data_IF_935614879691
#
_entry.id   IF_935614879691
#
_cell.length_a   1.000
_cell.length_b   1.000
_cell.length_c   1.000
_cell.angle_alpha   90.00
_cell.angle_beta   90.00
_cell.angle_gamma   90.00
#
_symmetry.space_group_name_H-M   'P 1'
#
loop_
_entity.id
_entity.type
_entity.pdbx_description
1 polymer ?
#
# COMPACT_ATOMS: atom_id res chain seq x y z
N UNK A 1 4.80 9.05 -9.25
CA UNK A 1 5.95 8.84 -9.82
C UNK A 1 6.22 8.33 -11.41
N UNK A 2 6.71 9.23 -12.47
CA UNK A 2 7.05 8.74 -13.39
C UNK A 2 8.66 7.92 -13.14
N UNK A 3 8.91 7.05 -13.46
CA UNK A 3 10.32 6.42 -14.06
C UNK A 3 10.60 6.91 -15.18
N UNK A 4 12.36 7.68 -15.68
CA UNK A 4 12.81 8.00 -16.69
C UNK A 4 13.10 6.73 -17.38
N UNK A 5 12.96 6.56 -18.33
CA UNK A 5 13.84 5.48 -19.36
C UNK A 5 14.97 4.52 -18.89
N UNK A 6 15.23 5.00 -17.38
CA UNK A 6 16.46 4.49 -17.00
C UNK A 6 15.33 3.75 -15.57
N UNK A 7 16.69 3.26 -14.92
CA UNK A 7 15.94 2.38 -13.42
C UNK A 7 15.74 3.64 -12.30
N UNK A 8 15.93 4.52 -12.54
CA UNK A 8 15.97 5.50 -11.39
C UNK A 8 14.40 6.51 -11.59
N UNK A 9 14.04 6.34 -10.27
CA UNK A 9 12.44 7.01 -10.40
C UNK A 9 12.56 8.64 -10.37
N UNK A 10 11.42 9.06 -10.36
CA UNK A 10 11.38 10.58 -10.51
C UNK A 10 11.18 11.19 -8.99
N UNK A 11 11.44 11.90 -8.60
CA UNK A 11 10.71 12.47 -6.95
C UNK A 11 9.59 12.59 -7.36
N UNK A 12 8.90 12.74 -8.21
CA UNK A 12 7.96 13.79 -8.06
C UNK A 12 6.80 12.73 -9.17
N UNK A 13 5.91 12.57 -9.01
CA UNK A 13 4.63 11.81 -10.21
C UNK A 13 4.97 13.35 -11.19
N UNK A 14 4.38 12.55 -12.51
CA UNK A 14 4.27 13.49 -13.75
C UNK A 14 2.76 13.03 -13.99
N UNK A 15 2.73 14.06 -15.13
CA UNK A 15 1.00 13.85 -15.44
C UNK A 15 0.83 12.29 -16.63
N UNK A 16 2.34 11.55 -17.20
CA UNK A 16 2.30 10.49 -17.78
C UNK A 16 2.08 9.51 -16.56
N UNK A 17 2.53 9.70 -15.18
CA UNK A 17 2.01 8.26 -14.59
C UNK A 17 0.65 8.71 -14.22
N UNK A 18 0.00 10.14 -13.99
CA UNK A 18 -1.05 10.04 -13.88
C UNK A 18 -2.04 9.47 -15.09
N UNK A 19 -1.85 9.59 -16.33
CA UNK A 19 -2.78 9.27 -17.38
C UNK A 19 -2.57 7.82 -17.71
N UNK A 20 -1.60 7.33 -17.70
CA UNK A 20 -1.08 5.68 -17.74
C UNK A 20 -1.61 5.18 -16.68
N UNK A 21 -1.53 5.47 -15.17
CA UNK A 21 -1.71 4.60 -14.02
C UNK A 21 -2.95 5.50 -13.56
N UNK A 22 -2.71 6.62 -12.57
CA UNK A 22 -4.43 6.50 -12.09
C UNK A 22 -5.70 6.51 -13.70
N UNK A 23 -5.50 7.03 -14.34
CA UNK A 23 -6.89 7.68 -15.38
C UNK A 23 -7.38 5.91 -15.61
N UNK A 24 -6.13 4.99 -15.63
CA UNK A 24 -6.53 4.05 -16.55
C UNK A 24 -7.20 3.71 -15.65
N UNK A 25 -6.52 3.14 -14.33
CA UNK A 25 -6.94 2.35 -13.23
C UNK A 25 -8.91 3.03 -12.40
N UNK A 26 -9.37 4.02 -12.90
CA UNK A 26 -10.25 4.88 -12.38
C UNK A 26 -11.37 3.94 -13.35
N UNK A 27 -11.18 3.56 -14.55
CA UNK A 27 -12.49 2.47 -15.58
C UNK A 27 -12.40 1.59 -14.48
N UNK A 28 -11.85 0.97 -13.46
CA UNK A 28 -12.18 -0.13 -12.96
C UNK A 28 -12.54 -0.18 -11.16
N UNK A 29 -13.97 -0.15 -11.17
CA UNK A 29 -14.77 0.31 -10.32
C UNK A 29 -14.51 0.23 -9.02
N UNK A 30 -14.08 -1.12 -8.68
CA UNK A 30 -13.38 -1.52 -7.62
C UNK A 30 -12.29 -0.69 -6.78
N UNK A 31 -11.32 -0.44 -7.62
CA UNK A 31 -10.34 0.58 -7.88
C UNK A 31 -10.08 1.82 -7.44
N UNK A 32 -11.41 2.61 -8.35
CA UNK A 32 -11.73 4.07 -8.24
C UNK A 32 -12.06 3.92 -6.72
N UNK A 33 -12.94 2.96 -6.51
CA UNK A 33 -13.92 2.79 -5.37
C UNK A 33 -12.55 3.01 -3.68
N UNK A 34 -11.82 1.94 -3.81
CA UNK A 34 -10.70 2.51 -2.81
C UNK A 34 -10.11 3.39 -2.81
N UNK A 35 -9.73 3.93 -3.95
CA UNK A 35 -9.32 5.56 -3.85
C UNK A 35 -10.32 6.61 -3.34
N UNK A 36 -11.09 6.67 -3.18
CA UNK A 36 -12.00 7.42 -2.96
C UNK A 36 -12.53 7.09 -1.36
N UNK A 37 -12.46 5.71 -0.87
CA UNK A 37 -12.19 5.47 1.01
C UNK A 37 -11.38 5.63 1.34
N UNK A 38 -10.05 5.80 0.76
CA UNK A 38 -8.66 6.21 1.12
C UNK A 38 -8.57 7.73 1.59
N UNK A 39 -9.28 8.66 0.74
CA UNK A 39 -9.39 10.08 0.00
C UNK A 39 -10.35 10.54 1.45
N UNK A 40 -11.58 9.33 1.72
CA UNK A 40 -12.54 9.47 2.70
C UNK A 40 -11.40 9.33 4.48
N UNK A 41 -11.01 8.15 4.22
CA UNK A 41 -9.75 7.63 5.88
C UNK A 41 -8.89 9.01 5.91
N UNK A 42 -8.74 9.28 5.28
CA UNK A 42 -7.72 10.67 5.35
C UNK A 42 -8.04 11.97 5.66
N UNK A 43 -9.22 12.09 5.24
CA UNK A 43 -10.30 13.77 5.91
C UNK A 43 -10.26 12.97 7.00
N UNK A 44 -11.01 12.20 7.34
CA UNK A 44 -11.38 11.97 8.85
C UNK A 44 -10.25 12.24 9.91
N UNK A 45 -9.11 11.45 9.86
CA UNK A 45 -7.93 11.51 10.14
C UNK A 45 -7.46 12.89 10.45
N UNK A 46 -7.29 13.80 9.14
CA UNK A 46 -7.11 15.17 9.40
C UNK A 46 -7.47 16.23 10.41
N UNK A 47 -9.20 15.72 10.18
CA UNK A 47 -10.29 16.15 10.96
C UNK A 47 -9.97 16.02 12.29
N UNK A 48 -10.04 14.85 12.75
CA UNK A 48 -9.52 14.22 14.05
C UNK A 48 -8.52 14.96 14.67
N UNK A 49 -7.83 15.08 13.77
CA UNK A 49 -6.27 15.74 14.52
C UNK A 49 -6.59 17.34 14.31
N UNK A 50 -6.85 18.16 13.17
CA UNK A 50 -7.67 19.91 13.68
C UNK A 50 -8.22 19.88 14.80
N UNK A 51 -9.22 18.98 14.91
CA UNK A 51 -10.04 19.46 16.49
C UNK A 51 -9.14 18.68 18.00
N UNK A 52 -8.24 17.99 17.86
CA UNK A 52 -7.37 17.81 19.02
C UNK A 52 -6.93 19.03 19.24
N UNK A 53 -5.74 19.47 17.87
CA UNK A 53 -4.67 20.26 18.23
C UNK A 53 -5.78 21.68 18.33
N UNK A 54 -6.56 22.12 18.18
CA UNK A 54 -7.81 23.23 18.96
C UNK A 54 -7.54 23.44 20.43
N UNK A 55 -7.87 22.00 21.19
CA UNK A 55 -7.78 21.59 22.20
C UNK A 55 -6.68 21.61 23.03
N UNK A 56 -5.80 21.14 22.57
CA UNK A 56 -4.16 21.19 23.03
C UNK A 56 -3.97 22.91 23.70
N UNK A 57 -3.24 22.38 24.79
CA UNK A 57 -3.42 23.62 25.93
C UNK A 57 -1.48 23.90 25.66
N UNK A 58 -1.05 23.07 25.36
CA UNK A 58 0.97 22.98 25.79
C UNK A 58 1.45 21.91 24.30
N UNK A 59 2.52 22.70 24.15
CA UNK A 59 3.52 22.42 23.15
C UNK A 59 4.00 21.06 22.90
N UNK A 60 3.78 20.06 23.79
CA UNK A 60 3.65 18.58 24.34
C UNK A 60 2.52 17.90 23.94
N UNK A 61 1.52 18.13 24.05
CA UNK A 61 0.04 17.90 23.32
C UNK A 61 -0.11 18.17 21.89
N UNK A 62 0.42 19.15 21.77
CA UNK A 62 0.36 19.44 19.95
C UNK A 62 0.98 18.52 19.38
N UNK A 63 2.45 18.45 19.94
CA UNK A 63 3.54 17.54 19.00
C UNK A 63 3.26 15.92 19.07
N UNK A 64 1.94 15.26 20.14
CA UNK A 64 1.64 14.06 20.34
C UNK A 64 1.26 14.22 19.50
N UNK A 65 0.03 14.71 19.66
CA UNK A 65 -1.34 14.85 18.12
C UNK A 65 -0.84 14.68 17.38
N UNK A 66 0.30 15.49 16.88
CA UNK A 66 0.76 15.76 15.15
C UNK A 66 1.26 14.39 15.10
N UNK A 67 2.25 13.79 15.87
CA UNK A 67 2.95 12.36 15.81
C UNK A 67 1.95 11.13 15.01
N UNK A 68 0.57 11.96 16.46
CA UNK A 68 0.23 10.15 16.31
C UNK A 68 -0.82 10.07 14.97
N UNK A 69 -0.92 11.36 14.47
CA UNK A 69 -1.86 11.73 13.11
C UNK A 69 -0.83 11.15 11.71
N UNK A 70 -0.02 11.48 11.79
CA UNK A 70 1.22 11.19 11.01
C UNK A 70 1.31 10.42 11.10
N UNK A 71 1.51 9.10 12.26
CA UNK A 71 2.03 7.67 11.83
C UNK A 71 0.87 7.02 11.68
N UNK A 72 -1.15 7.51 12.02
CA UNK A 72 -2.24 6.84 11.49
C UNK A 72 -1.88 7.21 9.59
N UNK A 73 -1.51 8.24 9.26
CA UNK A 73 -1.38 8.40 8.13
C UNK A 73 -0.09 7.83 7.17
N UNK A 74 0.79 7.19 7.68
CA UNK A 74 1.52 6.43 7.22
C UNK A 74 1.32 5.09 7.15
N UNK A 75 0.25 4.41 8.23
CA UNK A 75 -0.20 3.33 8.01
C UNK A 75 -1.46 2.88 6.87
N UNK A 76 -2.60 4.18 6.62
CA UNK A 76 -3.48 4.35 5.67
C UNK A 76 -2.81 4.49 4.12
N UNK A 77 -1.47 5.07 4.13
CA UNK A 77 -0.55 5.47 2.98
C UNK A 77 0.33 4.07 2.43
N UNK A 78 1.00 2.71 3.63
CA UNK A 78 0.87 1.90 3.03
C UNK A 78 -0.03 0.98 2.35
N UNK A 79 -1.24 0.82 3.27
CA UNK A 79 -2.77 -0.01 2.57
C UNK A 79 -2.83 0.92 0.86
N UNK A 80 -2.83 2.18 0.70
CA UNK A 80 -2.71 2.84 -0.63
C UNK A 80 -1.26 2.43 -1.26
N UNK A 81 -0.35 2.20 -0.94
CA UNK A 81 0.69 1.77 -1.38
C UNK A 81 0.60 0.34 -2.37
N UNK A 82 0.77 -0.60 -1.27
CA UNK A 82 0.39 -1.94 -1.96
C UNK A 82 -0.88 -2.00 -2.62
N UNK A 83 -1.91 -1.30 -2.58
CA UNK A 83 -3.03 -1.59 -3.36
C UNK A 83 -3.18 -0.32 -4.91
N UNK A 84 -3.46 0.29 -4.58
CA UNK A 84 -3.66 1.70 -5.69
C UNK A 84 -2.54 1.96 -6.28
N UNK A 85 -0.98 1.77 -5.98
CA UNK A 85 0.24 2.07 -6.82
C UNK A 85 0.52 0.87 -7.45
N UNK A 86 0.89 -0.21 -6.27
CA UNK A 86 1.78 -1.18 -6.43
C UNK A 86 0.64 -2.67 -6.27
N UNK A 87 -0.08 -2.63 -6.79
CA UNK A 87 -1.27 -3.43 -6.49
C UNK A 87 -1.11 -4.98 -7.69
N UNK A 88 -0.84 -5.78 -7.77
CA UNK A 88 -1.47 -6.90 -8.32
C UNK A 88 -2.78 -7.40 -8.11
N UNK A 89 -3.47 -8.08 -9.01
CA UNK A 89 -4.74 -9.34 -8.43
C UNK A 89 -4.45 -10.14 -9.34
N UNK A 90 -5.40 -11.49 -8.78
CA UNK A 90 -5.65 -12.75 -9.67
C UNK A 90 -6.94 -12.40 -10.79
N UNK A 91 -6.80 -12.96 -11.85
CA UNK A 91 -7.68 -12.74 -12.76
C UNK A 91 -7.69 -13.79 -13.60
N UNK A 92 -8.58 -14.75 -13.59
CA UNK A 92 -8.79 -15.94 -14.61
C UNK A 92 -7.54 -16.84 -14.03
N UNK A 93 -6.88 -16.66 -13.04
CA UNK A 93 -6.10 -17.83 -12.64
C UNK A 93 -4.57 -16.95 -13.15
N UNK A 94 -4.70 -16.11 -13.41
CA UNK A 94 -3.35 -15.12 -13.76
C UNK A 94 -3.06 -14.11 -13.06
N UNK A 95 -1.32 -13.91 -13.07
CA UNK A 95 -1.65 -12.66 -12.34
C UNK A 95 -1.78 -11.26 -13.15
N UNK A 96 -2.25 -10.44 -12.70
CA UNK A 96 -2.26 -9.03 -13.29
C UNK A 96 -1.97 -7.47 -12.67
N UNK A 97 -1.28 -6.94 -13.50
CA UNK A 97 -1.01 -5.45 -12.48
C UNK A 97 -2.01 -4.54 -12.74
N UNK A 98 -2.18 -3.91 -11.69
CA UNK A 98 -3.43 -2.91 -11.78
C UNK A 98 -2.89 -1.60 -11.37
N UNK A 99 -2.17 -1.47 -10.04
CA UNK A 99 -1.13 -0.44 -9.68
C UNK A 99 -0.83 0.66 -10.57
N UNK A 100 -1.38 1.79 -9.68
CA UNK A 100 -0.48 2.97 -10.75
C UNK A 100 0.68 3.03 -11.09
N UNK A 101 1.32 2.96 -10.15
CA UNK A 101 2.88 3.07 -9.95
C UNK A 101 3.49 2.07 -11.26
N UNK A 102 3.02 0.88 -11.32
CA UNK A 102 3.66 -0.63 -11.98
C UNK A 102 3.38 0.06 -13.29
N UNK A 103 2.01 0.17 -13.84
CA UNK A 103 1.27 0.89 -14.94
C UNK A 103 2.59 1.61 -15.82
N UNK A 104 2.54 2.90 -15.27
CA UNK A 104 3.12 3.36 -15.46
C UNK A 104 5.09 3.47 -15.70
N UNK A 105 5.55 2.48 -15.22
CA UNK A 105 6.43 1.87 -15.07
C UNK A 105 6.71 0.65 -16.03
N UNK A 106 7.10 0.99 -18.03
CA UNK A 106 7.53 0.11 -18.80
C UNK A 106 8.59 -1.25 -17.90
N UNK A 107 9.50 -0.91 -17.18
CA UNK A 107 10.34 -1.90 -16.96
C UNK A 107 10.01 -2.73 -15.95
N UNK A 108 9.32 -1.86 -14.54
CA UNK A 108 8.51 -2.63 -13.28
C UNK A 108 7.08 -3.55 -13.59
N UNK A 109 6.19 -3.14 -14.89
CA UNK A 109 4.98 -4.18 -15.32
C UNK A 109 5.68 -5.86 -15.42
N UNK A 110 6.33 -5.89 -16.47
CA UNK A 110 7.13 -7.35 -16.27
C UNK A 110 7.69 -8.19 -15.26
N UNK A 111 8.64 -7.49 -14.69
CA UNK A 111 8.95 -7.14 -13.04
C UNK A 111 8.53 -7.72 -11.95
N UNK A 112 7.61 -6.99 -12.00
CA UNK A 112 6.31 -7.19 -10.67
C UNK A 112 5.27 -8.71 -10.94
N UNK A 113 5.51 -8.85 -12.63
CA UNK A 113 4.69 -10.24 -12.60
C UNK A 113 5.54 -11.42 -12.56
N UNK A 114 6.97 -11.12 -13.32
CA UNK A 114 7.75 -12.61 -13.67
C UNK A 114 8.78 -12.94 -13.22
N UNK A 115 9.54 -11.48 -12.54
CA UNK A 115 10.46 -11.76 -11.78
C UNK A 115 10.93 -12.81 -10.34
N UNK A 116 11.78 -13.53 -11.04
CA UNK A 116 12.19 -14.39 -9.94
C UNK A 116 12.48 -13.80 -8.54
N UNK A 117 13.22 -12.56 -8.74
CA UNK A 117 13.74 -11.64 -7.42
C UNK A 117 12.39 -10.84 -6.72
N UNK A 118 11.91 -10.61 -7.00
CA UNK A 118 10.33 -10.57 -6.47
C UNK A 118 9.69 -10.90 -5.66
N UNK A 119 9.34 -11.30 -4.31
CA UNK A 119 8.38 -11.53 -3.28
C UNK A 119 6.87 -11.32 -3.66
N UNK A 120 6.19 -12.41 -3.91
CA UNK A 120 4.95 -11.75 -3.82
C UNK A 120 3.64 -12.78 -3.40
N UNK A 121 3.15 -12.18 -2.26
CA UNK A 121 2.30 -12.53 -1.09
C UNK A 121 0.71 -12.39 -1.57
N UNK A 122 -0.02 -13.38 -1.48
CA UNK A 122 -1.21 -13.40 -2.03
C UNK A 122 -2.40 -12.87 -0.49
N UNK A 123 -3.23 -12.10 -1.04
CA UNK A 123 -3.95 -11.09 0.18
C UNK A 123 -5.33 -11.13 -0.29
N UNK A 124 -6.20 -11.29 1.03
CA UNK A 124 -7.76 -11.67 1.13
C UNK A 124 -8.07 -10.16 1.80
N UNK A 125 -8.26 -9.06 1.08
CA UNK A 125 -8.86 -7.88 1.54
C UNK A 125 -9.62 -7.34 2.17
N UNK A 126 -10.72 -8.80 2.25
CA UNK A 126 -11.91 -9.04 3.32
C UNK A 126 -11.41 -9.07 4.75
N UNK A 127 -9.74 -9.93 5.37
CA UNK A 127 -9.61 -10.40 5.85
C UNK A 127 -8.57 -9.11 6.71
N UNK A 128 -9.15 -8.58 7.78
CA UNK A 128 -8.48 -7.85 8.55
C UNK A 128 -6.93 -8.09 8.96
N UNK A 129 -6.55 -9.33 9.24
CA UNK A 129 -5.03 -9.26 9.03
C UNK A 129 -4.40 -9.38 8.10
N UNK A 130 -5.09 -9.56 6.90
CA UNK A 130 -4.06 -9.40 5.67
C UNK A 130 -4.66 -7.67 5.43
N UNK A 131 -4.99 -6.91 5.37
CA UNK A 131 -5.13 -5.64 5.94
C UNK A 131 -4.08 -5.18 6.13
N UNK A 132 -4.01 -5.01 7.60
CA UNK A 132 -3.18 -4.91 8.65
C UNK A 132 -1.66 -5.47 8.36
N UNK A 133 -1.54 -6.79 7.38
CA UNK A 133 0.02 -6.89 7.04
C UNK A 133 0.33 -5.82 6.16
N UNK A 134 -0.43 -5.32 5.16
CA UNK A 134 -0.09 -4.42 4.55
C UNK A 134 0.04 -2.65 4.92
N UNK A 135 -0.94 -2.56 6.23
CA UNK A 135 -0.50 -1.16 7.21
C UNK A 135 0.59 -1.24 7.63
N UNK A 136 1.19 -2.60 8.31
CA UNK A 136 2.91 -2.67 8.37
C UNK A 136 3.75 -2.68 8.33
N UNK A 137 3.78 -3.24 6.70
CA UNK A 137 5.02 -3.63 5.78
C UNK A 137 5.57 -1.88 5.48
N UNK A 138 6.83 -1.66 5.31
CA UNK A 138 7.51 -0.71 4.82
C UNK A 138 7.98 -0.77 3.16
N UNK A 139 7.55 0.27 2.35
CA UNK A 139 8.17 0.27 1.42
C UNK A 139 9.29 0.83 0.71
N UNK A 140 9.80 0.68 -0.60
CA UNK A 140 10.75 1.50 -1.32
C UNK A 140 10.44 2.72 -2.56
N UNK A 141 10.69 3.65 -2.52
CA UNK A 141 10.31 5.04 -2.96
C UNK A 141 11.70 4.96 -3.95
N UNK A 142 12.35 5.00 -4.52
CA UNK A 142 13.79 5.25 -5.12
C UNK A 142 14.05 4.09 -5.87
N UNK A 143 13.88 2.52 -5.87
CA UNK A 143 13.89 1.31 -6.62
C UNK A 143 12.00 0.95 -6.75
N UNK A 144 12.41 -0.68 -7.69
CA UNK A 144 11.44 -1.34 -7.66
C UNK A 144 11.15 -2.15 -6.65
N UNK A 145 9.69 -2.22 -6.14
CA UNK A 145 9.70 -3.02 -4.76
C UNK A 145 10.11 -4.54 -5.25
N UNK A 146 10.31 -4.73 -3.96
CA UNK A 146 11.09 -6.56 -3.71
C UNK A 146 9.97 -6.92 -3.38
N UNK A 147 8.91 -6.31 -2.57
CA UNK A 147 7.75 -7.05 -2.30
C UNK A 147 6.34 -6.80 -3.24
N UNK A 148 5.38 -7.46 -3.42
CA UNK A 148 3.97 -7.11 -3.82
C UNK A 148 3.30 -7.74 -3.22
N UNK A 149 1.78 -7.44 -3.04
CA UNK A 149 0.99 -8.09 -2.53
C UNK A 149 -0.27 -8.34 -3.83
N UNK A 150 -0.75 -9.11 -4.22
CA UNK A 150 -1.82 -10.00 -5.08
C UNK A 150 -2.79 -10.23 -4.22
N UNK A 151 -4.07 -9.30 -5.02
CA UNK A 151 -5.12 -9.45 -4.52
C UNK A 151 -5.33 -10.43 -5.02
N UNK A 152 -6.63 -11.12 -3.91
CA UNK A 152 -6.94 -12.75 -4.46
C UNK A 152 -7.85 -12.26 -5.85
N UNK A 153 -8.88 -11.14 -5.75
CA UNK A 153 -9.85 -10.98 -7.51
C UNK A 153 -10.01 -9.33 -6.80
N UNK A 154 -10.85 -9.01 -8.21
CA UNK A 154 -11.15 -7.47 -7.73
C UNK A 154 -12.40 -6.71 -7.11
N UNK A 155 -13.12 -7.65 -6.48
CA UNK A 155 -14.71 -7.62 -6.08
C UNK A 155 -13.86 -7.36 -4.14
N UNK A 156 -13.11 -8.47 -3.91
CA UNK A 156 -12.58 -8.18 -2.78
C UNK A 156 -12.26 -6.38 -1.95
N UNK A 157 -11.31 -6.01 -3.36
CA UNK A 157 -11.13 -4.52 -3.31
C UNK A 157 -12.37 -3.50 -2.30
N UNK A 158 -13.54 -4.01 -2.86
CA UNK A 158 -14.48 -3.29 -2.32
C UNK A 158 -14.32 -3.20 -0.60
N UNK A 159 -14.05 -4.31 -0.48
CA UNK A 159 -14.12 -4.67 1.49
C UNK A 159 -12.86 -3.49 1.83
N UNK A 160 -12.59 -2.67 1.15
CA UNK A 160 -11.17 -1.49 1.77
C UNK A 160 -11.91 -0.45 2.61
N UNK A 161 -13.29 -0.22 3.11
CA UNK A 161 -14.33 0.46 3.07
C UNK A 161 -13.12 1.70 4.16
N UNK A 162 -13.35 3.08 4.41
CA UNK A 162 -13.12 3.99 5.34
C UNK A 162 -12.64 3.74 6.86
N UNK A 163 -14.27 3.13 7.02
CA UNK A 163 -14.29 2.22 8.47
C UNK A 163 -13.47 1.47 8.94
N UNK A 164 -12.79 0.36 7.86
CA UNK A 164 -11.70 -0.46 8.06
C UNK A 164 -10.52 0.04 7.48
N UNK A 165 -10.02 0.81 7.16
CA UNK A 165 -8.98 1.62 7.12
C UNK A 165 -8.75 2.24 8.67
N UNK A 166 -9.88 2.83 8.45
CA UNK A 166 -9.57 3.50 10.16
C UNK A 166 -9.06 2.71 10.83
N UNK A 167 -10.08 1.44 11.67
CA UNK A 167 -9.82 0.34 12.77
C UNK A 167 -8.59 -0.13 12.06
N UNK A 168 -8.08 -1.13 11.43
CA UNK A 168 -6.71 -1.53 11.06
C UNK A 168 -5.58 -0.56 11.34
N UNK A 169 -5.52 0.72 10.83
CA UNK A 169 -4.29 1.56 11.33
C UNK A 169 -3.91 1.80 12.58
N UNK A 170 -5.32 1.40 13.26
CA UNK A 170 -5.24 1.54 14.58
C UNK A 170 -4.60 0.26 15.32
N UNK A 171 -5.41 -0.59 15.07
CA UNK A 171 -4.72 -1.75 15.35
C UNK A 171 -3.22 -1.80 15.08
N UNK A 172 -2.77 -0.92 13.98
CA UNK A 172 -1.23 -1.67 13.02
C UNK A 172 -0.05 -0.42 14.19
N UNK A 173 -0.89 0.23 15.36
CA UNK A 173 0.11 0.90 16.50
C UNK A 173 0.10 -0.09 17.40
N UNK A 174 -0.03 -1.08 17.24
CA UNK A 174 -0.28 -2.50 18.47
C UNK A 174 1.15 -3.14 18.11
N UNK A 175 1.57 -3.44 16.62
CA UNK A 175 2.09 -4.51 15.72
C UNK A 175 3.57 -3.79 15.61
N UNK A 176 4.58 -4.89 15.60
CA UNK A 176 6.06 -4.69 15.08
C UNK A 176 5.57 -4.36 13.78
N UNK A 177 6.65 -3.36 13.16
CA UNK A 177 6.68 -2.61 11.94
C UNK A 177 8.04 -4.18 11.22
N UNK A 178 6.83 -4.60 10.19
CA UNK A 178 7.63 -5.42 9.15
C UNK A 178 8.33 -4.30 7.90
N UNK A 179 9.79 -5.22 8.24
CA UNK A 179 10.15 -4.56 6.65
C UNK A 179 9.99 -5.20 5.62
N UNK A 180 9.99 -4.95 4.05
CA UNK A 180 9.63 -5.34 2.65
C UNK A 180 10.23 -6.75 2.44
N UNK A 181 11.18 -7.01 3.17
CA UNK A 181 11.70 -8.73 3.01
C UNK A 181 11.20 -9.38 4.03
N UNK A 182 10.44 -9.27 4.95
CA UNK A 182 10.06 -10.15 5.93
C UNK A 182 8.73 -11.07 5.54
N UNK A 183 9.12 -12.40 5.68
CA UNK A 183 7.97 -13.05 5.46
C UNK A 183 7.53 -13.33 6.50
N UNK A 184 6.45 -13.43 6.91
CA UNK A 184 5.63 -13.99 8.06
C UNK A 184 4.83 -14.77 8.61
N UNK A 185 4.97 -15.38 9.57
CA UNK A 185 3.76 -17.03 9.76
C UNK A 185 2.65 -16.47 9.07
N UNK A 186 1.83 -17.10 8.39
CA UNK A 186 0.53 -16.95 7.79
C UNK A 186 0.20 -15.94 6.58
N UNK A 187 1.75 -15.90 5.87
CA UNK A 187 1.87 -15.50 4.67
C UNK A 187 1.43 -16.66 3.75
N UNK A 188 0.44 -15.87 2.64
CA UNK A 188 0.21 -16.75 1.26
C UNK A 188 1.12 -16.83 0.40
N UNK A 189 2.29 -17.05 0.39
CA UNK A 189 3.39 -16.68 -0.43
C UNK A 189 3.14 -17.57 -2.15
N UNK A 190 3.02 -16.61 -3.24
CA UNK A 190 2.92 -17.39 -4.20
C UNK A 190 4.65 -17.53 -4.72
N UNK A 191 5.64 -16.93 -4.64
CA UNK A 191 6.63 -16.92 -4.94
C UNK A 191 7.80 -16.34 -3.58
N UNK A 192 8.52 -16.55 -3.12
CA UNK A 192 9.61 -15.55 -2.44
C UNK A 192 10.71 -15.50 -3.48
N UNK A 193 11.23 -13.92 -3.35
CA UNK A 193 12.28 -13.03 -4.01
C UNK A 193 13.51 -13.72 -3.34
N UNK A 194 14.66 -13.12 -4.10
CA UNK A 194 15.83 -13.65 -3.68
C UNK A 194 16.11 -12.81 -1.83
N UNK A 195 15.62 -12.02 -2.05
CA UNK A 195 15.94 -11.27 -0.68
C UNK A 195 15.47 -11.03 0.39
N UNK A 196 14.41 -12.13 0.53
CA UNK A 196 13.49 -12.28 0.99
C UNK A 196 13.51 -13.05 2.49
N UNK A 197 12.96 -12.62 3.75
CA UNK A 197 13.76 -13.00 5.00
C UNK A 197 12.55 -13.74 5.83
N UNK A 198 12.88 -14.81 6.26
CA UNK A 198 12.31 -15.58 7.29
C UNK A 198 12.25 -15.30 8.66
N UNK A 199 11.20 -15.42 9.86
CA UNK A 199 11.52 -15.09 10.54
C UNK A 199 12.39 -15.54 11.76
N UNK A 200 13.47 -14.87 12.05
CA UNK A 200 14.77 -15.91 12.80
C UNK A 200 16.30 -15.82 11.77
N UNK A 201 15.86 -15.05 10.97
CA UNK A 201 17.40 -15.04 9.89
C UNK A 201 17.76 -13.31 9.90
N UNK A 202 17.54 -12.78 11.19
CA UNK A 202 18.18 -11.34 10.98
C UNK A 202 19.49 -11.93 11.97
#
# INVERSE_FOLDING_TARGET
MMRSLGTDYLEEPDIGHDLAGHIATFTIPQVAQVMNNHGVAHEWISEQMRKELISAKTQEESERVTSEAEQLLLYAGRIYWFTVEFGLVMQENKMVAFGAGILSSPGETPYSIESPKATRILIDPTSDRDLLRLAATDYLIDEYQKTYFVMKDFESLSSITPERILSVIEEAKHIPHLGWRDIVEGDNVINSGAEAMTPGEK
#
